data_IF_304019859026
#
_entry.id   IF_304019859026
#
_cell.length_a   1.000
_cell.length_b   1.000
_cell.length_c   1.000
_cell.angle_alpha   90.00
_cell.angle_beta   90.00
_cell.angle_gamma   90.00
#
_symmetry.space_group_name_H-M   'P 1'
#
loop_
_entity.id
_entity.type
_entity.pdbx_description
1 polymer ?
#
# COMPACT_ATOMS: atom_id res chain seq x y z
N UNK A 1 -5.83 -4.93 15.41
CA UNK A 1 -6.71 -5.26 14.18
C UNK A 1 -7.38 -3.77 13.79
N UNK A 2 -7.41 -4.04 12.85
CA UNK A 2 -8.22 -3.12 11.87
C UNK A 2 -8.97 -4.04 10.94
N UNK A 3 -10.29 -3.09 10.65
CA UNK A 3 -11.10 -3.56 9.59
C UNK A 3 -10.65 -3.21 7.86
N UNK A 4 -10.77 -3.87 6.84
CA UNK A 4 -9.84 -3.14 5.82
C UNK A 4 -10.87 -4.11 4.70
N UNK A 5 -11.23 -2.89 3.86
CA UNK A 5 -11.69 -3.19 2.48
C UNK A 5 -10.65 -3.22 1.45
N UNK A 6 -10.99 -4.23 0.34
CA UNK A 6 -9.96 -4.35 -1.00
C UNK A 6 -10.90 -4.52 -1.60
N UNK A 7 -11.52 -3.56 -2.65
CA UNK A 7 -12.05 -3.66 -3.88
C UNK A 7 -10.71 -3.92 -5.25
N UNK A 8 -11.35 -5.04 -5.91
CA UNK A 8 -9.98 -5.12 -6.87
C UNK A 8 -9.02 -6.35 -5.89
N UNK A 9 -9.28 -7.35 -6.97
CA UNK A 9 -8.71 -8.71 -6.55
C UNK A 9 -7.63 -9.22 -7.60
N UNK A 10 -7.18 -8.32 -8.50
CA UNK A 10 -6.06 -8.45 -9.21
C UNK A 10 -4.47 -8.80 -8.59
N UNK A 11 -3.47 -9.04 -9.26
CA UNK A 11 -2.68 -9.68 -8.68
C UNK A 11 -2.28 -8.46 -7.26
N UNK A 12 -2.22 -7.44 -7.26
CA UNK A 12 -1.89 -6.56 -6.17
C UNK A 12 -2.87 -6.49 -5.16
N UNK A 13 -4.13 -6.26 -4.88
CA UNK A 13 -5.23 -6.74 -4.42
C UNK A 13 -5.39 -8.15 -3.71
N UNK A 14 -4.41 -9.16 -4.48
CA UNK A 14 -4.39 -10.85 -3.79
C UNK A 14 -3.32 -10.44 -2.61
N UNK A 15 -2.23 -9.97 -3.49
CA UNK A 15 -0.88 -9.75 -2.17
C UNK A 15 -1.56 -9.05 -1.18
N UNK A 16 -2.10 -7.86 -1.19
CA UNK A 16 -2.21 -7.26 -0.20
C UNK A 16 -3.26 -8.01 1.03
N UNK A 17 -4.66 -8.35 0.32
CA UNK A 17 -5.28 -9.33 1.30
C UNK A 17 -4.42 -10.17 2.20
N UNK A 18 -3.65 -11.49 1.38
CA UNK A 18 -2.82 -11.98 1.47
C UNK A 18 -2.52 -11.66 2.86
N UNK A 19 -1.49 -10.67 2.94
CA UNK A 19 -0.53 -10.05 3.66
C UNK A 19 -1.25 -9.39 4.87
N UNK A 20 -2.05 -8.81 5.16
CA UNK A 20 -3.33 -8.38 5.85
C UNK A 20 -4.11 -9.43 7.03
N UNK A 21 -4.47 -10.60 6.57
CA UNK A 21 -4.51 -11.57 6.89
C UNK A 21 -3.51 -12.37 7.35
N UNK A 22 -2.57 -12.05 7.19
CA UNK A 22 -1.26 -12.75 7.90
C UNK A 22 -1.05 -11.99 9.23
N UNK A 23 -1.32 -10.37 9.23
CA UNK A 23 -1.47 -9.63 10.12
C UNK A 23 -2.44 -9.65 11.34
N UNK A 24 -3.25 -10.93 10.83
CA UNK A 24 -4.38 -10.77 11.46
C UNK A 24 -5.62 -9.49 11.37
N UNK A 25 -5.72 -9.23 10.60
CA UNK A 25 -6.84 -8.17 10.05
C UNK A 25 -8.19 -8.46 9.68
N UNK A 26 -9.13 -8.18 9.95
CA UNK A 26 -10.49 -8.28 9.47
C UNK A 26 -10.30 -8.06 7.75
N UNK A 27 -10.10 -8.65 6.44
CA UNK A 27 -10.26 -8.14 5.65
C UNK A 27 -11.57 -8.91 4.76
N UNK A 28 -12.17 -7.73 4.03
CA UNK A 28 -13.12 -8.15 2.99
C UNK A 28 -13.05 -7.84 1.63
N UNK A 29 -12.89 -9.10 0.90
CA UNK A 29 -12.57 -8.29 -0.65
C UNK A 29 -13.55 -8.86 -1.36
N UNK A 30 -13.89 -7.64 -2.46
CA UNK A 30 -14.65 -7.62 -3.41
C UNK A 30 -13.80 -7.61 -4.89
N UNK A 31 -14.75 -7.84 -5.90
CA UNK A 31 -14.44 -7.98 -6.91
C UNK A 31 -15.61 -8.70 -8.08
N UNK A 32 -15.49 -7.64 -9.46
CA UNK A 32 -16.85 -8.18 -10.22
C UNK A 32 -16.84 -9.66 -10.66
N UNK A 33 -15.81 -10.49 -11.18
CA UNK A 33 -15.16 -11.48 -11.57
C UNK A 33 -15.31 -12.46 -10.24
N UNK A 34 -15.95 -13.38 -10.12
CA UNK A 34 -16.26 -14.77 -9.24
C UNK A 34 -15.02 -15.63 -9.24
N UNK A 35 -14.10 -15.64 -10.38
CA UNK A 35 -12.87 -16.50 -10.46
C UNK A 35 -11.94 -16.03 -9.28
N UNK A 36 -11.70 -14.40 -9.37
CA UNK A 36 -10.43 -13.84 -9.07
C UNK A 36 -10.39 -13.80 -7.18
N UNK A 37 -12.12 -14.62 -6.59
CA UNK A 37 -12.24 -14.43 -4.97
C UNK A 37 -12.08 -15.72 -4.89
N UNK A 38 -12.02 -17.04 -5.45
CA UNK A 38 -12.17 -18.17 -5.06
C UNK A 38 -10.94 -18.95 -4.41
N UNK A 39 -9.76 -18.44 -4.70
CA UNK A 39 -8.22 -18.87 -3.98
C UNK A 39 -8.54 -18.22 -2.70
N UNK A 40 -9.35 -17.21 -2.57
CA UNK A 40 -9.07 -16.19 -1.20
C UNK A 40 -10.70 -16.42 -0.08
N UNK A 41 -11.53 -17.15 -0.37
CA UNK A 41 -12.87 -17.47 -0.22
C UNK A 41 -12.18 -18.26 1.73
N UNK A 42 -11.61 -19.30 1.13
CA UNK A 42 -10.98 -20.24 2.93
C UNK A 42 -10.45 -19.20 3.28
N UNK A 43 -9.51 -18.16 3.29
CA UNK A 43 -8.90 -17.10 4.34
C UNK A 43 -9.65 -15.64 4.49
N UNK A 44 -9.93 -14.89 4.00
CA UNK A 44 -10.73 -13.86 4.30
C UNK A 44 -11.84 -13.83 4.96
N UNK A 45 -12.40 -12.93 6.10
CA UNK A 45 -13.10 -12.60 6.69
C UNK A 45 -14.77 -12.63 5.81
N UNK A 46 -14.17 -12.09 4.68
CA UNK A 46 -15.55 -11.88 4.19
C UNK A 46 -15.16 -11.82 2.31
N UNK A 47 -16.18 -12.03 1.86
CA UNK A 47 -16.07 -12.06 0.57
C UNK A 47 -17.25 -11.81 -0.03
N UNK A 48 -17.20 -10.56 -1.20
CA UNK A 48 -18.27 -10.17 -1.73
C UNK A 48 -17.79 -10.24 -3.87
N UNK A 49 -18.98 -10.97 -4.30
CA UNK A 49 -19.31 -10.39 -6.27
C UNK A 49 -19.88 -9.37 -6.29
N UNK A 50 -19.23 -8.03 -7.03
CA UNK A 50 -19.97 -6.99 -7.30
C UNK A 50 -19.50 -6.23 -7.93
N UNK A 51 -19.81 -5.76 -8.97
CA UNK A 51 -19.44 -4.01 -9.32
C UNK A 51 -19.56 -2.62 -8.29
N UNK A 52 -18.78 -2.89 -7.97
CA UNK A 52 -18.25 -1.53 -7.04
C UNK A 52 -18.53 0.05 -7.74
N UNK A 53 -18.59 0.15 -9.30
CA UNK A 53 -19.28 1.40 -9.88
C UNK A 53 -20.85 1.59 -9.77
N UNK A 54 -21.84 0.48 -9.05
CA UNK A 54 -22.59 0.38 -8.11
C UNK A 54 -22.65 1.13 -7.07
N UNK A 55 -23.08 2.38 -7.36
CA UNK A 55 -23.45 2.78 -5.89
C UNK A 55 -24.12 1.95 -4.33
N UNK A 56 -25.10 1.22 -4.90
CA UNK A 56 -25.97 0.53 -4.13
C UNK A 56 -25.31 -0.52 -3.53
N UNK A 57 -24.24 -1.18 -4.33
CA UNK A 57 -23.30 -2.56 -4.01
C UNK A 57 -22.52 -1.67 -2.69
N UNK A 58 -21.98 -0.49 -3.12
CA UNK A 58 -21.00 0.07 -1.87
C UNK A 58 -21.80 0.01 -0.77
N UNK A 59 -23.24 0.56 -0.73
CA UNK A 59 -23.71 1.48 0.22
C UNK A 59 -24.08 0.32 0.89
N UNK A 60 -24.94 -1.47 0.45
CA UNK A 60 -24.80 -2.74 1.24
C UNK A 60 -23.34 -3.20 1.54
N UNK A 61 -22.62 -2.91 1.48
CA UNK A 61 -21.06 -2.92 1.86
C UNK A 61 -20.85 -2.35 3.06
N UNK A 62 -21.30 -1.07 3.46
CA UNK A 62 -20.98 -0.25 4.57
C UNK A 62 -19.77 0.05 4.03
N UNK A 63 -19.03 1.22 3.12
CA UNK A 63 -17.85 1.22 3.36
C UNK A 63 -17.46 2.28 4.47
N UNK A 64 -18.67 3.35 5.48
CA UNK A 64 -18.02 3.69 6.21
C UNK A 64 -17.57 2.97 7.32
N UNK A 65 -17.96 1.75 7.75
CA UNK A 65 -17.68 0.76 8.61
C UNK A 65 -16.14 0.44 8.80
N UNK A 66 -15.48 0.40 7.79
CA UNK A 66 -13.93 0.12 7.65
C UNK A 66 -13.21 0.91 7.87
N UNK A 67 -11.50 0.35 8.25
CA UNK A 67 -10.93 1.55 8.94
C UNK A 67 -10.12 2.25 7.98
N UNK A 68 -9.62 1.39 6.50
CA UNK A 68 -9.25 1.73 5.70
C UNK A 68 -9.50 0.76 4.05
N UNK A 69 -9.85 1.79 3.14
CA UNK A 69 -10.18 1.17 1.99
C UNK A 69 -9.38 1.06 0.55
N UNK A 70 -9.10 -0.19 0.43
CA UNK A 70 -8.18 -0.10 -0.94
C UNK A 70 -8.82 -0.08 -2.20
N UNK A 71 -8.40 0.21 -3.07
CA UNK A 71 -8.94 0.26 -4.47
C UNK A 71 -8.48 -0.13 -5.36
N UNK A 72 -7.63 -1.46 -5.98
CA UNK A 72 -6.58 -2.07 -6.20
C UNK A 72 -7.02 -2.59 -7.81
N UNK A 73 -7.77 -1.51 -8.29
CA UNK A 73 -8.18 -1.43 -10.30
C UNK A 73 -6.87 -0.91 -10.32
N UNK A 74 -6.65 -1.96 -11.93
CA UNK A 74 -5.68 -1.61 -12.62
C UNK A 74 -5.89 -1.23 -13.89
N UNK A 75 -6.44 -2.06 -14.09
CA UNK A 75 -7.08 -2.19 -15.94
C UNK A 75 -7.96 -1.17 -16.40
N UNK A 76 -9.09 -0.86 -15.40
CA UNK A 76 -9.82 0.73 -15.21
C UNK A 76 -9.96 1.77 -15.19
N UNK A 77 -8.98 2.38 -15.38
CA UNK A 77 -9.05 3.46 -14.81
C UNK A 77 -10.12 4.61 -14.30
N UNK A 78 -11.32 4.16 -15.52
CA UNK A 78 -12.74 5.54 -15.37
C UNK A 78 -13.15 4.47 -13.84
N UNK A 79 -13.62 3.13 -13.85
CA UNK A 79 -13.71 2.52 -12.85
C UNK A 79 -13.34 2.72 -11.52
N UNK A 80 -12.30 3.02 -11.39
CA UNK A 80 -10.77 3.20 -10.05
C UNK A 80 -11.24 4.34 -10.03
N UNK A 81 -11.77 5.66 -10.61
CA UNK A 81 -12.04 7.06 -10.22
C UNK A 81 -13.24 7.14 -9.59
N UNK A 82 -14.44 6.84 -10.39
CA UNK A 82 -15.53 6.45 -10.06
C UNK A 82 -15.69 5.83 -8.56
N UNK A 83 -15.11 4.67 -8.45
CA UNK A 83 -15.41 3.96 -7.10
C UNK A 83 -14.67 4.69 -5.99
N UNK A 84 -13.64 5.42 -6.04
CA UNK A 84 -13.15 6.22 -6.05
C UNK A 84 -13.71 7.43 -5.14
N UNK A 85 -14.36 8.12 -6.25
CA UNK A 85 -15.36 9.38 -5.62
C UNK A 85 -16.86 8.53 -4.62
N UNK A 86 -17.12 7.66 -5.01
CA UNK A 86 -18.11 6.95 -3.97
C UNK A 86 -17.43 6.86 -3.05
N UNK A 87 -16.92 5.79 -3.22
CA UNK A 87 -16.43 5.25 -1.75
C UNK A 87 -16.23 6.29 -0.47
N UNK A 88 -15.28 7.56 -1.13
CA UNK A 88 -15.72 9.02 -0.42
C UNK A 88 -17.00 9.53 0.31
N UNK A 89 -17.82 9.81 -0.83
CA UNK A 89 -18.83 10.31 -0.96
C UNK A 89 -19.71 9.02 0.26
N UNK A 90 -19.52 8.49 -0.04
CA UNK A 90 -20.35 7.10 1.42
C UNK A 90 -19.56 7.29 2.37
N UNK A 91 -18.54 7.88 2.58
CA UNK A 91 -17.84 8.56 4.38
C UNK A 91 -17.09 7.34 4.79
N UNK A 92 -16.24 6.88 3.77
CA UNK A 92 -15.16 5.68 4.13
C UNK A 92 -14.15 6.87 4.71
N UNK A 93 -13.65 6.54 5.74
CA UNK A 93 -12.32 6.75 6.67
C UNK A 93 -11.06 7.47 6.29
N UNK A 94 -10.81 6.45 5.61
CA UNK A 94 -9.11 6.14 4.88
C UNK A 94 -9.13 5.80 3.26
N UNK A 95 -9.28 6.11 2.16
CA UNK A 95 -9.02 5.99 0.78
C UNK A 95 -7.50 5.82 0.25
N UNK A 96 -7.45 4.71 0.09
CA UNK A 96 -6.49 4.17 -0.52
C UNK A 96 -6.40 3.88 -2.21
N UNK A 97 -6.02 3.88 -2.77
CA UNK A 97 -6.21 4.00 -4.94
C UNK A 97 -4.90 3.74 -5.54
N UNK A 98 -5.01 2.50 -5.94
CA UNK A 98 -3.99 2.32 -6.85
C UNK A 98 -3.60 2.99 -8.20
N UNK A 99 -2.62 3.55 -8.37
CA UNK A 99 -2.46 4.09 -10.11
C UNK A 99 -1.60 3.29 -10.56
N UNK A 100 -1.06 3.56 -11.95
CA UNK A 100 -0.35 3.11 -13.00
C UNK A 100 0.39 3.78 -13.51
N UNK A 101 0.08 5.33 -13.54
CA UNK A 101 0.91 6.36 -14.09
C UNK A 101 0.79 7.52 -13.25
N UNK A 102 1.57 8.34 -12.91
CA UNK A 102 1.80 9.96 -12.14
C UNK A 102 0.17 10.94 -12.53
N UNK A 103 -0.35 10.70 -13.82
CA UNK A 103 -1.07 11.60 -14.24
C UNK A 103 -3.23 10.69 -13.28
N UNK A 104 -2.61 9.61 -13.39
CA UNK A 104 -3.71 9.02 -12.50
C UNK A 104 -3.78 9.00 -10.81
N UNK A 105 -2.46 9.06 -10.51
CA UNK A 105 -2.10 9.64 -9.53
C UNK A 105 -2.88 10.93 -9.36
N UNK A 106 -2.28 11.91 -9.84
CA UNK A 106 -3.14 13.21 -9.20
C UNK A 106 -4.50 13.30 -9.68
N UNK A 107 -5.48 12.81 -10.75
CA UNK A 107 -6.59 12.54 -10.53
C UNK A 107 -7.26 11.81 -9.40
N UNK A 108 -6.87 10.75 -8.71
CA UNK A 108 -7.53 10.03 -7.55
C UNK A 108 -7.15 11.05 -6.77
N UNK A 109 -5.76 11.74 -6.26
CA UNK A 109 -5.91 12.52 -4.56
C UNK A 109 -7.34 13.52 -5.05
N UNK A 110 -7.11 14.06 -6.08
CA UNK A 110 -8.51 15.09 -6.29
C UNK A 110 -9.69 14.84 -6.60
N UNK A 111 -9.87 13.53 -6.86
CA UNK A 111 -11.67 12.71 -6.70
C UNK A 111 -11.41 12.00 -5.53
N UNK A 112 -10.90 12.25 -4.49
CA UNK A 112 -11.32 12.19 -2.57
C UNK A 112 -10.19 10.66 -2.53
N UNK A 113 -8.99 10.08 -3.00
CA UNK A 113 -8.38 9.07 -2.41
C UNK A 113 -7.47 10.29 -1.26
N UNK A 114 -7.45 9.39 -0.61
CA UNK A 114 -6.19 10.53 0.73
C UNK A 114 -4.80 10.33 -0.01
N UNK A 115 -4.73 8.72 0.00
CA UNK A 115 -3.09 8.58 -0.40
C UNK A 115 -3.39 7.41 -2.00
N UNK A 116 -2.32 6.89 -2.38
CA UNK A 116 -2.43 6.47 -3.54
C UNK A 116 -1.27 5.67 -3.74
N UNK A 117 -1.43 4.48 -3.95
CA UNK A 117 0.13 3.73 -4.05
C UNK A 117 0.38 3.20 -6.25
N UNK A 118 1.54 3.42 -6.09
CA UNK A 118 2.18 2.87 -7.28
C UNK A 118 2.67 2.20 -7.25
N UNK A 119 2.45 0.57 -7.26
CA UNK A 119 3.43 -0.11 -6.61
C UNK A 119 4.75 -0.71 -7.60
N UNK A 120 4.40 -0.84 -8.75
CA UNK A 120 5.95 -0.52 -9.78
C UNK A 120 6.60 0.61 -9.75
N UNK A 121 6.40 1.42 -9.35
CA UNK A 121 7.51 3.04 -9.69
C UNK A 121 7.95 2.97 -8.02
N UNK A 122 7.11 2.82 -7.05
CA UNK A 122 7.42 2.46 -5.46
C UNK A 122 8.58 1.39 -5.02
N UNK A 123 8.19 0.29 -5.93
CA UNK A 123 9.15 -1.22 -5.97
C UNK A 123 10.28 -0.66 -6.85
N UNK A 124 10.55 -0.25 -7.91
CA UNK A 124 11.60 0.46 -8.90
C UNK A 124 12.56 1.43 -8.09
N UNK A 125 11.62 2.29 -7.34
CA UNK A 125 12.47 3.09 -6.49
C UNK A 125 13.49 2.81 -5.77
N UNK A 126 12.70 1.65 -5.19
CA UNK A 126 13.52 0.89 -3.64
C UNK A 126 14.72 0.32 -4.31
N UNK A 127 14.45 -0.57 -5.23
CA UNK A 127 15.14 -1.47 -5.51
C UNK A 127 16.25 -0.54 -6.83
N UNK A 128 16.21 0.51 -7.23
CA UNK A 128 17.17 1.17 -7.48
C UNK A 128 18.59 1.65 -6.47
N UNK A 129 17.62 2.55 -5.28
CA UNK A 129 18.19 2.90 -4.68
C UNK A 129 19.06 1.86 -3.72
N UNK A 130 18.82 0.59 -3.63
CA UNK A 130 19.27 -0.23 -2.78
C UNK A 130 20.49 -0.55 -3.68
N UNK A 131 20.92 -0.51 -4.88
CA UNK A 131 21.36 -1.39 -5.65
C UNK A 131 22.40 0.13 -6.25
N UNK A 132 21.94 1.13 -6.12
CA UNK A 132 23.10 2.25 -6.34
C UNK A 132 24.15 2.74 -5.28
N UNK A 133 23.89 1.96 -4.33
CA UNK A 133 25.21 2.24 -2.45
C UNK A 133 25.41 1.02 -2.81
N UNK A 134 26.92 0.88 -3.19
CA UNK A 134 27.62 -0.45 -3.06
C UNK A 134 28.13 -0.95 -1.84
N UNK A 135 27.61 -0.45 -0.67
CA UNK A 135 27.43 -1.01 0.48
C UNK A 135 26.05 -0.88 1.25
N UNK A 136 25.27 -1.35 0.62
CA UNK A 136 23.96 -0.72 1.88
C UNK A 136 23.43 -1.79 1.53
N UNK A 137 23.17 -2.61 3.43
CA UNK A 137 22.28 -3.82 3.51
C UNK A 137 21.05 -4.05 2.98
N UNK A 138 20.23 -2.70 3.94
CA UNK A 138 19.36 -1.83 4.22
C UNK A 138 19.16 -1.10 4.58
N UNK A 139 18.03 -0.30 3.97
CA UNK A 139 17.44 1.33 4.27
C UNK A 139 15.80 1.37 5.00
N UNK A 140 15.60 2.33 5.79
CA UNK A 140 14.14 3.06 5.77
C UNK A 140 14.38 4.31 5.80
N UNK A 141 13.39 4.63 5.10
CA UNK A 141 13.30 5.89 4.89
C UNK A 141 12.22 6.70 6.06
N UNK A 142 12.89 7.45 6.35
CA UNK A 142 11.81 8.38 7.21
C UNK A 142 11.05 10.12 6.87
N UNK A 143 10.26 10.41 7.85
CA UNK A 143 9.85 11.41 6.62
C UNK A 143 11.03 12.80 6.80
N UNK A 144 10.96 13.47 5.72
CA UNK A 144 11.91 14.46 5.41
C UNK A 144 13.01 13.72 4.35
N UNK A 145 14.34 14.44 4.88
CA UNK A 145 15.07 14.18 4.17
C UNK A 145 16.35 13.40 5.13
N UNK A 146 15.12 12.68 5.84
CA UNK A 146 16.36 11.48 6.70
C UNK A 146 16.06 9.77 6.25
N UNK A 147 17.10 8.93 7.01
CA UNK A 147 16.78 7.43 6.44
C UNK A 147 17.53 7.06 7.97
N UNK A 148 17.17 5.68 7.52
CA UNK A 148 18.44 4.89 8.66
C UNK A 148 18.66 3.53 7.59
N UNK A 149 20.15 3.73 7.74
CA UNK A 149 20.70 2.43 7.10
C UNK A 149 21.85 1.87 7.45
N UNK A 150 21.41 0.84 7.03
CA UNK A 150 22.34 -0.54 7.60
C UNK A 150 23.54 -0.94 6.76
N UNK A 151 24.51 0.14 7.00
CA UNK A 151 26.13 -0.35 6.74
C UNK A 151 26.94 -1.56 7.22
N UNK A 152 27.97 -1.95 6.78
CA UNK A 152 28.95 -2.68 6.93
C UNK A 152 29.80 -1.91 7.60
N UNK A 153 30.61 -2.60 8.82
CA UNK A 153 31.13 -1.12 9.17
C UNK A 153 32.63 -0.59 8.85
N UNK A 154 32.87 0.34 8.48
CA UNK A 154 34.18 1.04 8.22
C UNK A 154 35.39 0.10 8.09
N UNK A 155 36.59 0.03 7.13
CA UNK A 155 37.63 -0.49 7.41
C UNK A 155 38.19 -0.19 8.99
N UNK A 156 38.39 1.54 9.03
CA UNK A 156 38.97 1.79 9.94
C UNK A 156 38.41 1.76 11.75
N UNK A 157 36.89 1.31 11.61
CA UNK A 157 36.38 0.88 12.49
C UNK A 157 36.22 -0.60 13.23
N UNK A 158 36.59 -1.29 12.63
CA UNK A 158 37.06 -2.70 12.93
C UNK A 158 38.48 -3.00 13.88
N UNK A 159 37.64 -3.80 15.39
CA UNK A 159 38.74 -3.53 15.92
C UNK A 159 38.66 -2.50 16.80
N UNK A 160 37.98 -1.43 16.88
CA UNK A 160 37.92 -0.08 18.01
C UNK A 160 36.59 -0.15 18.79
N UNK A 161 36.52 0.44 20.24
CA UNK A 161 35.43 0.38 20.57
C UNK A 161 34.28 0.99 20.52
N UNK A 162 33.12 1.01 20.32
CA UNK A 162 31.76 1.70 19.70
C UNK A 162 31.80 2.98 20.62
N UNK A 163 32.85 3.53 21.70
CA UNK A 163 33.28 4.71 22.06
C UNK A 163 34.35 5.75 21.37
N UNK A 164 35.33 4.88 20.91
CA UNK A 164 36.40 4.98 20.29
C UNK A 164 36.29 5.93 18.67
N UNK A 165 34.99 4.98 18.35
CA UNK A 165 34.61 5.37 16.72
C UNK A 165 33.91 6.68 16.52
N UNK A 166 33.34 7.26 17.94
CA UNK A 166 32.77 8.93 17.90
C UNK A 166 31.84 8.84 17.15
N UNK A 167 30.82 8.05 16.95
CA UNK A 167 29.59 7.61 15.68
C UNK A 167 28.47 8.74 16.19
N UNK A 168 28.56 9.33 17.93
CA UNK A 168 27.75 9.91 18.58
C UNK A 168 27.48 11.09 17.71
N UNK A 169 28.67 11.81 16.91
CA UNK A 169 28.84 13.06 16.36
C UNK A 169 28.64 13.01 15.04
N UNK A 170 28.48 11.76 14.22
CA UNK A 170 27.96 12.10 12.62
C UNK A 170 26.72 12.64 12.58
N UNK A 171 26.41 14.51 12.19
CA UNK A 171 25.57 15.18 12.09
C UNK A 171 25.72 14.92 10.29
N UNK A 172 24.21 14.39 9.86
CA UNK A 172 24.12 14.97 8.75
C UNK A 172 24.14 16.24 8.50
N UNK A 173 25.15 16.42 7.25
CA UNK A 173 24.65 17.80 6.86
C UNK A 173 23.49 17.80 5.73
#
# INVERSE_FOLDING_TARGET
MKSILIIGMGRFGHHLAKNFLEHEHDVMIVDEDEEKLEDMVPYATSTRIGDCTNEEVLKSIGVRNFDVVFICIGTNFQSSLEITSLVKELGAKRVISKATRDIQAKFLLRNGADEVIYPDKDIAEKWAERYSLDNLFDYIDLPGAFGIYEVPPLKEWVGKSIRAVSYTHLRAH
#
